data_IF_364649326397
#
_entry.id   IF_364649326397
#
_cell.length_a   1.000
_cell.length_b   1.000
_cell.length_c   1.000
_cell.angle_alpha   90.00
_cell.angle_beta   90.00
_cell.angle_gamma   90.00
#
_symmetry.space_group_name_H-M   'P 1'
#
loop_
_entity.id
_entity.type
_entity.pdbx_description
1 polymer ?
#
# COMPACT_ATOMS: atom_id res chain seq x y z
N UNK A 1 -34.06 89.68 -80.94
CA UNK A 1 -35.36 90.02 -81.00
C UNK A 1 -36.13 88.39 -80.99
N UNK A 2 -37.19 88.22 -81.13
CA UNK A 2 -38.06 87.38 -80.22
C UNK A 2 -38.42 86.73 -81.54
N UNK A 3 -38.99 85.39 -80.67
CA UNK A 3 -40.40 84.38 -81.11
C UNK A 3 -40.08 83.21 -82.26
N UNK A 4 -40.22 81.84 -82.03
CA UNK A 4 -41.03 80.71 -82.18
C UNK A 4 -40.94 79.74 -83.69
N UNK A 5 -40.72 78.41 -83.31
CA UNK A 5 -41.29 77.10 -83.04
C UNK A 5 -41.67 76.03 -84.36
N UNK A 6 -41.32 75.24 -84.03
CA UNK A 6 -42.10 73.30 -84.15
C UNK A 6 -41.40 72.34 -85.70
N UNK A 7 -40.95 71.31 -85.10
CA UNK A 7 -41.13 69.70 -85.81
C UNK A 7 -40.45 69.33 -87.19
N UNK A 8 -40.51 68.43 -87.24
CA UNK A 8 -40.18 66.59 -86.84
C UNK A 8 -39.54 65.40 -87.57
N UNK A 9 -39.80 64.12 -87.62
CA UNK A 9 -39.53 62.98 -88.08
C UNK A 9 -37.87 62.25 -88.46
N UNK A 10 -37.53 61.02 -88.58
CA UNK A 10 -37.87 59.78 -88.28
C UNK A 10 -37.86 58.36 -89.17
N UNK A 11 -37.01 57.38 -88.60
CA UNK A 11 -36.84 55.81 -89.74
C UNK A 11 -35.45 55.67 -89.97
N UNK A 12 -35.55 54.36 -90.51
CA UNK A 12 -35.58 53.17 -90.39
C UNK A 12 -34.17 51.81 -91.41
N UNK A 13 -33.80 50.46 -91.48
CA UNK A 13 -34.06 49.53 -90.16
C UNK A 13 -33.55 48.37 -90.74
N UNK A 14 -32.78 47.45 -90.06
CA UNK A 14 -33.37 45.46 -90.36
C UNK A 14 -32.45 44.80 -91.03
N UNK A 15 -32.00 43.44 -89.96
CA UNK A 15 -31.20 42.37 -90.38
C UNK A 15 -30.16 41.95 -91.27
N UNK A 16 -29.07 41.01 -91.01
CA UNK A 16 -29.45 39.03 -90.52
C UNK A 16 -27.88 38.56 -90.49
N UNK A 17 -27.93 37.21 -89.69
CA UNK A 17 -26.61 36.59 -89.52
C UNK A 17 -26.89 35.18 -89.95
N UNK A 18 -26.12 34.18 -89.49
CA UNK A 18 -26.02 32.28 -89.38
C UNK A 18 -25.02 31.77 -89.96
N UNK A 19 -24.52 31.00 -89.97
CA UNK A 19 -24.27 29.95 -89.11
C UNK A 19 -22.97 29.55 -88.40
N UNK A 20 -22.34 29.12 -87.89
CA UNK A 20 -21.62 27.64 -87.03
C UNK A 20 -21.88 27.40 -85.53
N UNK A 21 -22.13 26.66 -84.96
CA UNK A 21 -22.27 26.04 -83.44
C UNK A 21 -22.17 24.65 -83.82
N UNK A 22 -21.61 24.15 -82.31
CA UNK A 22 -21.49 22.52 -81.63
C UNK A 22 -20.66 22.95 -80.80
N UNK A 23 -20.30 22.56 -79.19
CA UNK A 23 -19.33 22.07 -78.34
C UNK A 23 -19.35 23.30 -76.94
N UNK A 24 -20.46 22.97 -76.16
CA UNK A 24 -20.18 23.40 -74.95
C UNK A 24 -21.24 23.11 -73.96
N UNK A 25 -21.96 21.96 -73.60
CA UNK A 25 -22.97 21.79 -73.09
C UNK A 25 -23.10 20.65 -71.67
N UNK A 26 -22.13 20.07 -71.09
CA UNK A 26 -21.58 19.54 -69.39
C UNK A 26 -21.38 20.09 -68.63
N UNK A 27 -21.69 21.10 -67.99
CA UNK A 27 -20.67 21.87 -66.92
C UNK A 27 -21.57 22.07 -65.91
N UNK A 28 -22.68 23.04 -66.35
CA UNK A 28 -23.77 23.80 -65.43
C UNK A 28 -24.36 23.48 -64.28
N UNK A 29 -25.12 22.00 -64.58
CA UNK A 29 -26.32 21.65 -63.87
C UNK A 29 -25.99 20.74 -62.81
N UNK A 30 -24.79 20.75 -62.07
CA UNK A 30 -24.51 19.64 -61.27
C UNK A 30 -24.00 20.94 -59.47
N UNK A 31 -23.83 22.01 -59.72
CA UNK A 31 -23.87 22.96 -58.53
C UNK A 31 -24.30 22.69 -57.24
N UNK A 32 -26.26 22.76 -57.66
CA UNK A 32 -27.06 23.30 -56.56
C UNK A 32 -26.81 22.05 -55.49
N UNK A 33 -26.71 20.79 -55.65
CA UNK A 33 -26.84 19.70 -54.76
C UNK A 33 -25.27 19.54 -53.89
N UNK A 34 -24.45 20.12 -54.44
CA UNK A 34 -22.98 19.67 -53.57
C UNK A 34 -23.11 20.61 -52.23
N UNK A 35 -22.89 22.19 -52.85
CA UNK A 35 -23.57 22.97 -51.64
C UNK A 35 -24.50 22.57 -50.69
N UNK A 36 -25.91 21.68 -51.44
CA UNK A 36 -26.48 21.61 -50.13
C UNK A 36 -25.87 20.53 -49.36
N UNK A 37 -25.22 19.43 -49.63
CA UNK A 37 -24.60 18.35 -49.00
C UNK A 37 -23.67 19.04 -48.22
N UNK A 38 -22.56 19.39 -48.94
CA UNK A 38 -21.69 20.64 -48.18
C UNK A 38 -22.22 21.01 -47.01
N UNK A 39 -23.60 21.90 -46.85
CA UNK A 39 -24.06 22.58 -46.09
C UNK A 39 -24.63 21.54 -45.13
N UNK A 40 -25.15 20.38 -45.32
CA UNK A 40 -25.59 19.36 -44.80
C UNK A 40 -24.01 18.46 -43.33
N UNK A 41 -23.29 18.37 -44.26
CA UNK A 41 -21.91 17.65 -43.62
C UNK A 41 -21.78 19.15 -42.81
N UNK A 42 -21.90 20.38 -42.69
CA UNK A 42 -21.34 21.76 -41.60
C UNK A 42 -22.23 21.60 -40.39
N UNK A 43 -23.65 21.46 -41.23
CA UNK A 43 -24.44 21.34 -40.12
C UNK A 43 -24.38 19.94 -38.82
N UNK A 44 -24.00 19.12 -39.80
CA UNK A 44 -24.36 17.52 -38.69
C UNK A 44 -22.54 17.56 -38.14
N UNK A 45 -21.12 18.59 -38.55
CA UNK A 45 -20.22 18.52 -37.78
C UNK A 45 -20.62 19.79 -36.71
N UNK A 46 -21.50 20.96 -36.57
CA UNK A 46 -21.91 21.66 -35.60
C UNK A 46 -22.74 20.89 -34.28
N UNK A 47 -23.95 19.47 -34.88
CA UNK A 47 -24.53 18.75 -33.97
C UNK A 47 -23.64 17.95 -33.33
N UNK A 48 -22.87 17.48 -33.89
CA UNK A 48 -21.31 16.17 -33.16
C UNK A 48 -20.86 17.49 -32.32
N UNK A 49 -20.19 18.58 -32.58
CA UNK A 49 -19.35 19.47 -31.54
C UNK A 49 -20.53 19.90 -30.25
N UNK A 50 -21.86 20.15 -30.49
CA UNK A 50 -22.51 20.79 -29.50
C UNK A 50 -22.73 19.44 -28.78
N UNK A 51 -23.30 18.22 -29.30
CA UNK A 51 -23.13 16.94 -28.49
C UNK A 51 -22.13 16.55 -27.70
N UNK A 52 -20.72 16.94 -28.06
CA UNK A 52 -18.93 16.60 -27.48
C UNK A 52 -19.04 17.69 -26.13
N UNK A 53 -19.68 18.75 -26.58
CA UNK A 53 -19.07 20.30 -25.44
C UNK A 53 -20.67 19.46 -24.49
N UNK A 54 -22.17 19.48 -24.51
CA UNK A 54 -22.99 18.74 -23.74
C UNK A 54 -21.85 17.47 -22.94
N UNK A 55 -21.31 16.55 -23.89
CA UNK A 55 -21.22 14.87 -22.88
C UNK A 55 -20.39 15.62 -22.19
N UNK A 56 -19.00 16.55 -22.17
CA UNK A 56 -18.23 17.02 -21.62
C UNK A 56 -18.56 17.79 -20.27
N UNK A 57 -19.43 18.89 -20.37
CA UNK A 57 -20.28 19.57 -19.56
C UNK A 57 -21.14 18.50 -18.55
N UNK A 58 -21.68 17.16 -18.82
CA UNK A 58 -22.03 16.48 -18.34
C UNK A 58 -21.45 15.71 -17.62
N UNK A 59 -20.05 15.02 -18.07
CA UNK A 59 -18.92 14.25 -17.65
C UNK A 59 -17.93 15.56 -16.44
N UNK A 60 -17.73 16.96 -16.53
CA UNK A 60 -17.60 17.66 -15.56
C UNK A 60 -18.29 17.81 -14.23
N UNK A 61 -20.01 17.89 -14.79
CA UNK A 61 -20.47 18.14 -14.05
C UNK A 61 -20.81 16.88 -12.97
N UNK A 62 -20.61 15.20 -13.38
CA UNK A 62 -20.56 14.91 -12.75
C UNK A 62 -19.53 14.08 -11.88
N UNK A 63 -18.65 14.98 -12.00
CA UNK A 63 -16.99 14.23 -11.95
C UNK A 63 -17.07 15.43 -10.56
N UNK A 64 -18.06 16.88 -10.99
CA UNK A 64 -17.81 17.93 -9.47
C UNK A 64 -19.30 16.91 -8.50
N UNK A 65 -19.87 16.48 -9.10
CA UNK A 65 -21.00 15.94 -8.08
C UNK A 65 -20.37 14.84 -6.98
N UNK A 66 -19.44 13.51 -7.77
CA UNK A 66 -18.90 12.71 -7.14
C UNK A 66 -17.88 13.44 -6.23
N UNK A 67 -17.06 14.54 -6.40
CA UNK A 67 -16.11 15.09 -5.36
C UNK A 67 -16.70 15.80 -4.23
N UNK A 68 -17.89 16.39 -4.85
CA UNK A 68 -18.67 17.02 -3.46
C UNK A 68 -19.60 15.95 -2.79
N UNK A 69 -19.71 14.93 -3.13
CA UNK A 69 -20.51 13.51 -2.16
C UNK A 69 -19.25 12.79 -1.68
N UNK A 70 -18.10 13.04 -2.31
CA UNK A 70 -17.04 12.31 -1.12
C UNK A 70 -17.00 13.02 0.11
N UNK A 71 -17.29 12.75 1.28
CA UNK A 71 -17.77 13.23 2.18
C UNK A 71 -16.15 13.42 2.95
N UNK A 72 -15.90 14.82 3.14
CA UNK A 72 -14.51 15.12 3.26
C UNK A 72 -13.46 14.16 4.59
N UNK A 73 -12.46 13.59 4.02
CA UNK A 73 -12.20 12.98 5.36
C UNK A 73 -11.27 13.56 6.43
N UNK A 74 -11.91 13.17 7.72
CA UNK A 74 -12.56 13.71 8.97
C UNK A 74 -10.74 14.29 8.96
N UNK A 75 -10.91 15.59 8.87
CA UNK A 75 -9.72 16.44 9.24
C UNK A 75 -8.59 16.06 10.22
N UNK A 76 -7.55 15.83 9.91
CA UNK A 76 -6.85 15.24 10.98
C UNK A 76 -5.63 16.26 11.97
N UNK A 77 -5.76 17.34 11.18
CA UNK A 77 -5.85 18.54 12.05
C UNK A 77 -6.88 19.59 13.22
N UNK A 78 -8.01 18.74 12.77
CA UNK A 78 -9.09 19.32 14.17
C UNK A 78 -9.40 18.41 15.38
N UNK A 79 -9.87 16.81 14.53
CA UNK A 79 -10.31 15.86 15.62
C UNK A 79 -9.40 15.63 16.67
N UNK A 80 -9.70 15.88 18.20
CA UNK A 80 -8.82 15.68 19.17
C UNK A 80 -7.56 16.32 19.04
N UNK A 81 -7.12 17.41 18.82
CA UNK A 81 -5.62 18.73 18.28
C UNK A 81 -5.47 18.68 20.30
N UNK A 82 -6.57 19.34 20.96
CA UNK A 82 -6.03 19.83 22.17
C UNK A 82 -5.88 18.99 22.94
N UNK A 83 -6.58 17.48 22.70
CA UNK A 83 -6.36 17.11 23.93
C UNK A 83 -4.80 16.27 24.41
N UNK A 84 -4.85 16.68 25.42
CA UNK A 84 -3.61 16.54 26.43
C UNK A 84 -3.46 15.07 26.62
N UNK A 85 -3.79 13.93 25.48
CA UNK A 85 -3.43 12.58 26.25
C UNK A 85 -3.23 11.86 24.67
N UNK A 86 -2.42 10.62 24.74
CA UNK A 86 -1.81 9.70 24.13
C UNK A 86 -2.84 8.77 22.82
N UNK A 87 -4.19 9.26 23.18
CA UNK A 87 -5.14 8.43 22.33
C UNK A 87 -6.37 9.73 22.93
N UNK A 88 -7.06 10.63 21.77
CA UNK A 88 -7.96 11.08 21.55
C UNK A 88 -9.29 10.64 21.29
N UNK A 89 -8.78 10.04 20.35
CA UNK A 89 -10.07 8.81 19.36
C UNK A 89 -10.78 7.60 20.54
N UNK A 90 -10.91 8.03 21.78
CA UNK A 90 -11.75 7.16 22.76
C UNK A 90 -13.46 6.74 22.08
N UNK A 91 -13.46 7.59 21.31
CA UNK A 91 -15.35 7.50 21.21
C UNK A 91 -15.51 7.88 19.53
N UNK A 92 -14.58 8.18 18.55
CA UNK A 92 -14.38 8.38 17.25
C UNK A 92 -15.04 6.63 16.88
N UNK A 93 -15.70 6.41 15.48
CA UNK A 93 -15.46 5.47 15.07
C UNK A 93 -13.98 5.55 13.60
N UNK A 94 -13.33 4.13 13.80
CA UNK A 94 -12.30 4.54 13.06
C UNK A 94 -12.43 3.13 11.55
N UNK A 95 -12.22 3.31 10.42
CA UNK A 95 -12.56 2.27 9.72
C UNK A 95 -11.85 0.78 9.92
N UNK A 96 -12.72 -0.58 9.97
CA UNK A 96 -12.09 -1.28 9.59
C UNK A 96 -10.58 -2.03 9.07
N UNK A 97 -10.66 -1.31 7.92
CA UNK A 97 -9.25 -1.10 6.94
C UNK A 97 -9.52 0.36 6.60
N UNK A 98 -8.07 0.62 6.40
CA UNK A 98 -7.16 1.93 6.03
C UNK A 98 -6.17 1.64 4.92
N UNK A 99 -5.84 2.03 3.29
CA UNK A 99 -4.52 2.15 3.21
C UNK A 99 -3.84 3.05 3.64
N UNK A 100 -2.51 3.42 3.79
CA UNK A 100 -1.79 3.66 4.23
C UNK A 100 -0.42 4.03 3.50
N UNK A 101 0.02 5.51 2.92
CA UNK A 101 1.74 5.40 2.81
C UNK A 101 2.22 5.76 3.58
N UNK A 102 3.37 4.66 3.75
CA UNK A 102 4.37 5.01 4.55
C UNK A 102 5.54 4.94 3.44
N UNK A 103 6.09 5.40 2.52
CA UNK A 103 7.58 5.09 1.50
C UNK A 103 8.31 6.22 1.72
N UNK A 104 7.80 7.88 2.13
CA UNK A 104 8.58 8.54 3.09
C UNK A 104 9.03 8.29 4.29
N UNK A 105 9.34 6.60 5.08
CA UNK A 105 10.02 7.11 6.48
C UNK A 105 11.38 7.28 6.69
N UNK A 106 12.07 7.67 7.69
CA UNK A 106 12.86 7.94 8.48
C UNK A 106 13.25 6.99 9.39
N UNK A 107 14.21 6.25 10.12
CA UNK A 107 14.65 5.75 10.92
C UNK A 107 14.97 6.78 12.05
N UNK A 108 13.87 6.80 13.01
CA UNK A 108 14.28 8.05 14.13
C UNK A 108 15.40 7.64 15.18
N UNK A 109 16.05 6.29 15.07
CA UNK A 109 17.69 6.65 15.95
C UNK A 109 18.17 4.94 14.83
N UNK A 110 19.50 5.18 14.74
CA UNK A 110 20.13 4.13 14.21
C UNK A 110 20.08 2.67 15.05
N UNK A 111 19.70 2.79 16.61
CA UNK A 111 19.36 1.72 17.33
C UNK A 111 19.22 0.21 17.37
N UNK A 112 19.67 -0.24 17.43
CA UNK A 112 18.76 -2.05 17.43
C UNK A 112 17.94 -2.07 18.17
N UNK A 113 16.65 -2.95 17.86
CA UNK A 113 15.73 -3.39 18.73
C UNK A 113 15.72 -3.84 20.07
N UNK A 114 15.87 -3.43 21.53
CA UNK A 114 15.64 -4.04 22.73
C UNK A 114 14.45 -4.94 22.99
N UNK A 115 13.26 -4.57 23.10
CA UNK A 115 12.06 -5.11 23.77
C UNK A 115 10.55 -4.86 22.27
N UNK A 116 10.53 -6.10 21.66
CA UNK A 116 9.72 -5.90 20.57
C UNK A 116 8.13 -5.43 21.28
N UNK A 117 7.35 -5.22 20.21
CA UNK A 117 6.13 -5.08 20.58
C UNK A 117 5.14 -6.37 21.43
N UNK A 118 4.11 -5.96 21.58
CA UNK A 118 3.12 -7.59 22.34
C UNK A 118 3.20 -7.34 23.92
N UNK A 119 2.62 -8.87 24.32
CA UNK A 119 2.38 -9.10 25.88
C UNK A 119 3.95 -9.29 26.37
N UNK A 120 3.82 -8.41 27.48
CA UNK A 120 5.46 -9.56 28.03
C UNK A 120 5.22 -9.62 29.71
N UNK A 121 5.05 -11.38 29.36
CA UNK A 121 4.19 -11.65 30.36
C UNK A 121 5.19 -11.19 32.28
N UNK A 122 6.23 -11.26 31.96
CA UNK A 122 7.25 -10.96 33.31
C UNK A 122 7.28 -9.81 33.58
N UNK A 123 6.63 -8.72 33.16
CA UNK A 123 5.86 -7.15 33.33
C UNK A 123 4.55 -7.72 33.59
N UNK A 124 3.71 -8.61 33.18
CA UNK A 124 2.12 -8.44 32.79
C UNK A 124 1.37 -7.75 32.06
N UNK A 125 2.15 -6.93 31.71
CA UNK A 125 1.30 -5.58 30.98
C UNK A 125 1.65 -6.08 29.10
N UNK A 126 0.78 -5.40 28.25
CA UNK A 126 1.13 -5.00 26.89
C UNK A 126 1.73 -3.92 26.43
N UNK A 127 2.90 -4.82 25.73
CA UNK A 127 3.57 -3.22 25.62
C UNK A 127 2.98 -2.99 23.69
N UNK A 128 3.18 -1.18 23.87
CA UNK A 128 2.26 -0.67 22.77
C UNK A 128 3.14 -0.37 21.93
N UNK A 129 4.54 -0.09 22.10
CA UNK A 129 5.89 0.28 20.97
C UNK A 129 7.13 -0.91 21.06
N UNK A 130 7.62 -0.14 20.33
CA UNK A 130 9.14 -1.06 20.12
C UNK A 130 10.64 -0.13 21.07
N UNK A 131 10.91 -0.86 21.99
CA UNK A 131 12.00 -0.17 22.43
C UNK A 131 13.07 0.12 21.76
N UNK A 132 13.99 1.09 21.35
CA UNK A 132 15.09 1.12 20.59
C UNK A 132 16.56 1.40 21.33
N UNK A 133 17.29 0.98 21.08
CA UNK A 133 18.40 0.84 22.02
C UNK A 133 19.40 2.94 21.33
N UNK A 134 19.59 3.57 22.68
CA UNK A 134 19.62 5.06 22.64
C UNK A 134 20.56 5.19 24.00
N UNK A 135 21.06 6.18 23.73
CA UNK A 135 22.43 6.71 25.16
C UNK A 135 21.18 7.79 25.33
N UNK A 136 21.89 8.58 26.65
CA UNK A 136 21.04 9.92 27.70
C UNK A 136 21.55 11.20 25.89
N UNK A 137 21.16 11.70 25.76
CA UNK A 137 21.42 12.64 24.59
C UNK A 137 21.87 12.30 23.15
N UNK A 138 21.53 11.03 22.67
CA UNK A 138 21.03 10.94 21.41
C UNK A 138 20.43 11.85 20.52
N UNK A 139 20.29 11.97 19.34
CA UNK A 139 19.58 12.75 18.58
C UNK A 139 18.26 12.04 17.93
N UNK A 140 16.91 11.99 18.33
CA UNK A 140 15.42 11.54 18.48
C UNK A 140 14.69 12.17 17.04
N UNK A 141 15.00 11.78 15.76
CA UNK A 141 14.80 12.11 14.56
C UNK A 141 12.87 11.75 14.03
N UNK A 142 12.10 12.73 13.69
CA UNK A 142 10.95 12.09 13.23
C UNK A 142 11.16 11.14 12.28
N UNK A 143 10.30 10.29 12.47
CA UNK A 143 9.60 9.47 11.52
C UNK A 143 9.37 9.21 9.92
N UNK A 144 8.24 10.74 10.18
CA UNK A 144 7.54 11.19 8.85
C UNK A 144 6.93 12.27 8.79
N UNK A 145 7.14 13.06 7.69
CA UNK A 145 6.45 14.55 7.26
C UNK A 145 5.32 14.48 8.43
N UNK A 146 5.11 15.97 9.60
CA UNK A 146 3.67 16.33 9.89
C UNK A 146 3.89 17.45 10.67
N UNK A 147 2.90 17.47 11.87
CA UNK A 147 2.86 18.35 12.48
C UNK A 147 2.97 17.68 14.37
N UNK A 148 4.03 18.32 14.58
CA UNK A 148 3.87 18.03 16.48
C UNK A 148 2.58 18.46 17.28
N UNK A 149 1.53 17.32 17.45
CA UNK A 149 0.65 17.57 18.32
C UNK A 149 0.91 17.85 19.73
N UNK A 150 1.65 17.29 20.60
CA UNK A 150 1.58 17.24 22.17
C UNK A 150 3.28 17.12 22.24
N UNK A 151 3.90 18.10 23.39
CA UNK A 151 5.39 18.01 23.70
C UNK A 151 4.85 17.62 25.48
N UNK A 152 4.92 16.55 25.91
CA UNK A 152 4.72 16.49 27.79
C UNK A 152 5.24 15.58 28.76
N UNK A 153 5.38 15.68 29.97
CA UNK A 153 5.99 15.39 30.54
C UNK A 153 4.65 14.44 31.44
N UNK A 154 5.39 12.96 31.61
CA UNK A 154 4.67 11.86 32.66
C UNK A 154 5.48 10.87 33.44
N UNK A 155 5.81 11.29 34.61
CA UNK A 155 6.78 10.23 35.80
C UNK A 155 6.17 9.01 35.91
N UNK A 156 5.02 8.66 35.75
CA UNK A 156 4.36 7.44 35.64
C UNK A 156 4.64 6.49 34.86
N UNK A 157 4.44 7.02 33.51
CA UNK A 157 4.36 6.71 31.91
C UNK A 157 5.73 6.93 31.10
N UNK A 158 5.17 7.71 30.01
CA UNK A 158 6.40 7.92 28.98
C UNK A 158 7.23 8.76 29.73
N UNK A 159 7.62 9.13 30.14
CA UNK A 159 8.50 10.54 30.94
C UNK A 159 8.58 11.90 29.58
N UNK A 160 9.71 12.22 29.59
CA UNK A 160 9.24 13.16 28.67
C UNK A 160 8.67 12.39 27.03
N UNK A 161 8.06 13.03 26.54
CA UNK A 161 7.17 12.88 24.90
C UNK A 161 6.91 13.42 24.24
N UNK A 162 6.82 13.16 22.98
CA UNK A 162 7.04 13.93 21.72
C UNK A 162 5.52 12.91 20.95
N UNK A 163 4.43 14.04 20.27
CA UNK A 163 3.57 13.11 19.34
C UNK A 163 3.65 13.93 18.03
N UNK A 164 3.75 13.27 17.35
CA UNK A 164 3.67 14.00 15.53
C UNK A 164 2.75 13.14 15.17
N UNK A 165 1.74 14.26 14.83
CA UNK A 165 0.59 13.90 13.77
C UNK A 165 1.09 13.62 12.13
N UNK A 166 1.03 13.06 11.21
CA UNK A 166 1.14 12.94 9.88
C UNK A 166 0.27 13.05 8.79
N UNK A 167 0.59 13.35 7.95
CA UNK A 167 -0.57 13.57 6.57
C UNK A 167 -1.04 12.38 6.03
N UNK A 168 -0.27 11.35 6.25
CA UNK A 168 -1.03 9.80 6.09
C UNK A 168 -2.15 9.72 6.71
N UNK A 169 -2.04 10.35 7.96
CA UNK A 169 -3.23 9.56 9.23
C UNK A 169 -1.90 9.02 10.16
N UNK A 170 -1.41 8.87 10.53
CA UNK A 170 -0.65 8.00 11.48
C UNK A 170 -0.42 8.96 12.61
N UNK A 171 -0.21 8.64 14.00
CA UNK A 171 0.13 9.24 14.95
C UNK A 171 1.77 8.60 15.41
N UNK A 172 2.73 9.06 15.50
CA UNK A 172 4.06 8.73 16.27
C UNK A 172 4.51 8.97 17.32
N UNK A 173 4.72 8.66 18.38
CA UNK A 173 4.93 8.81 19.66
C UNK A 173 6.31 8.33 20.33
N UNK A 174 7.15 9.39 20.84
CA UNK A 174 8.86 9.43 21.19
C UNK A 174 8.25 9.65 22.38
N UNK A 175 8.91 8.21 23.54
CA UNK A 175 9.03 8.15 24.93
C UNK A 175 10.46 8.11 25.33
N UNK A 176 10.26 8.45 27.12
CA UNK A 176 11.25 8.12 27.41
C UNK A 176 12.81 9.20 26.68
N UNK A 177 12.10 10.33 26.19
CA UNK A 177 13.50 11.58 25.76
C UNK A 177 13.82 12.30 27.25
N UNK A 178 15.12 12.74 27.34
CA UNK A 178 15.76 14.12 28.06
C UNK A 178 15.36 15.15 27.84
N UNK A 179 15.05 16.00 26.42
CA UNK A 179 15.05 16.80 26.54
C UNK A 179 13.47 16.95 24.79
N UNK A 180 13.44 18.17 25.17
CA UNK A 180 12.56 18.87 23.60
C UNK A 180 13.22 19.39 22.48
N UNK A 181 13.70 19.41 21.25
CA UNK A 181 14.04 20.13 20.37
C UNK A 181 12.73 20.53 19.73
N UNK A 182 11.90 20.27 18.92
CA UNK A 182 10.88 21.43 19.05
C UNK A 182 9.83 21.31 20.22
N UNK A 183 8.35 22.09 19.41
CA UNK A 183 7.38 22.79 20.27
C UNK A 183 5.99 22.21 20.18
N UNK A 184 4.87 21.95 20.42
CA UNK A 184 3.47 21.96 19.56
C UNK A 184 3.41 22.68 18.57
N UNK A 185 2.82 22.31 17.45
CA UNK A 185 2.12 22.88 16.30
C UNK A 185 3.33 23.25 15.71
N UNK A 186 4.44 22.96 15.88
CA UNK A 186 5.58 23.10 14.95
C UNK A 186 5.65 22.02 13.89
N UNK A 187 6.02 22.33 12.07
CA UNK A 187 5.74 20.87 11.53
C UNK A 187 7.47 20.58 11.37
N UNK A 188 7.36 19.49 10.98
CA UNK A 188 8.64 18.31 10.96
C UNK A 188 8.49 17.69 9.69
N UNK A 189 9.54 17.64 9.45
CA UNK A 189 10.04 16.79 8.35
C UNK A 189 10.50 15.42 9.08
N UNK A 190 10.49 14.47 7.65
CA UNK A 190 11.14 13.08 8.02
C UNK A 190 12.63 13.07 7.94
N UNK A 191 13.01 12.49 8.99
CA UNK A 191 14.50 12.71 9.53
C UNK A 191 14.70 13.99 11.02
N UNK A 192 13.66 14.93 10.19
CA UNK A 192 14.17 16.36 11.26
C UNK A 192 14.16 16.25 13.30
N UNK A 193 15.49 16.55 13.50
CA UNK A 193 15.84 16.37 15.15
C UNK A 193 14.52 17.24 15.87
N UNK A 194 13.75 16.37 16.39
CA UNK A 194 12.58 16.35 17.82
C UNK A 194 12.81 16.41 18.90
N UNK A 195 13.75 15.85 19.31
CA UNK A 195 13.98 15.38 20.90
C UNK A 195 15.89 14.95 21.22
N UNK A 196 15.66 14.58 22.15
CA UNK A 196 17.27 13.69 22.72
C UNK A 196 16.85 12.57 23.49
N UNK A 197 17.73 11.73 23.36
CA UNK A 197 17.22 10.28 23.83
C UNK A 197 17.87 10.10 25.36
N UNK A 198 17.27 9.19 26.28
CA UNK A 198 16.83 9.73 27.58
C UNK A 198 16.13 8.21 28.57
N UNK A 199 16.29 8.67 29.61
CA UNK A 199 15.87 7.36 30.50
C UNK A 199 14.76 8.00 31.44
N UNK A 200 13.81 8.65 31.15
CA UNK A 200 12.58 9.40 32.12
C UNK A 200 11.34 9.17 32.42
N UNK A 201 10.83 9.24 33.05
CA UNK A 201 9.36 8.18 33.55
C UNK A 201 9.41 6.85 34.11
N UNK A 202 8.72 6.36 33.11
CA UNK A 202 8.72 4.86 33.58
C UNK A 202 9.77 3.67 32.32
N UNK A 203 11.34 4.30 33.03
CA UNK A 203 12.43 3.47 32.08
C UNK A 203 12.87 2.37 33.26
N UNK A 204 13.91 1.57 32.85
CA UNK A 204 14.88 0.58 33.77
C UNK A 204 16.22 0.91 32.99
N UNK A 205 16.20 1.92 31.83
CA UNK A 205 17.74 2.27 31.29
C UNK A 205 17.53 2.54 30.57
N UNK A 206 18.65 3.34 29.37
CA UNK A 206 18.53 4.60 28.54
C UNK A 206 17.70 3.33 26.84
N UNK A 207 16.78 3.63 26.59
CA UNK A 207 16.25 3.93 25.31
C UNK A 207 15.14 4.48 24.98
N UNK A 208 14.74 4.66 23.47
CA UNK A 208 13.58 5.21 23.13
C UNK A 208 12.65 4.36 22.69
N UNK A 209 11.33 4.77 23.61
CA UNK A 209 10.35 3.91 23.23
C UNK A 209 9.03 4.40 21.80
N UNK A 210 9.07 3.91 20.97
CA UNK A 210 8.71 4.34 19.69
C UNK A 210 7.20 3.67 19.20
N UNK A 211 5.92 4.62 19.28
CA UNK A 211 5.03 3.66 19.36
C UNK A 211 4.12 4.20 17.69
N UNK A 212 3.67 3.18 16.89
CA UNK A 212 3.09 3.87 15.84
C UNK A 212 1.50 4.22 16.01
N UNK A 213 0.42 4.66 15.82
CA UNK A 213 -0.74 4.79 16.24
C UNK A 213 -1.63 4.96 14.88
N UNK A 214 -2.65 4.56 14.47
CA UNK A 214 -3.93 5.13 13.40
C UNK A 214 -5.08 4.91 14.58
N UNK A 215 -5.60 6.35 14.69
CA UNK A 215 -6.67 6.43 15.28
C UNK A 215 -6.79 5.96 16.65
N UNK A 216 -5.79 6.39 17.43
CA UNK A 216 -5.67 5.71 19.00
C UNK A 216 -4.95 4.29 18.72
N UNK A 217 -5.25 3.33 17.35
CA UNK A 217 -5.04 2.16 18.38
C UNK A 217 -3.46 1.82 17.45
N UNK A 218 -2.62 1.53 18.85
CA UNK A 218 -1.45 1.29 18.51
C UNK A 218 -1.18 0.34 17.71
N UNK A 219 -0.41 0.32 16.39
CA UNK A 219 0.09 -0.85 15.32
C UNK A 219 1.60 -1.10 16.11
N UNK A 220 1.44 -2.71 15.64
CA UNK A 220 2.76 -3.03 15.86
C UNK A 220 3.59 -2.15 14.87
N UNK A 221 4.99 -1.45 15.38
CA UNK A 221 6.00 -0.65 13.98
C UNK A 221 6.69 -2.03 13.33
N UNK A 222 7.00 -3.17 13.83
CA UNK A 222 7.55 -3.90 13.27
C UNK A 222 6.55 -4.79 12.32
N UNK A 223 5.01 -4.25 12.39
CA UNK A 223 4.67 -4.50 10.83
C UNK A 223 4.69 -3.38 9.35
N UNK A 224 5.31 -2.61 9.86
CA UNK A 224 5.55 -1.28 9.21
C UNK A 224 6.93 -1.45 8.55
N UNK A 225 7.75 -1.13 9.52
CA UNK A 225 9.41 -1.40 9.73
C UNK A 225 10.21 -2.24 9.82
N UNK A 226 11.50 -2.49 9.02
CA UNK A 226 12.16 -3.83 9.12
C UNK A 226 13.29 -2.97 10.42
N UNK A 227 13.41 -3.07 11.38
CA UNK A 227 14.61 -2.05 12.21
C UNK A 227 16.14 -2.63 12.45
N UNK A 228 16.10 -3.70 11.22
CA UNK A 228 17.56 -4.08 11.15
C UNK A 228 17.82 -3.46 10.11
N UNK A 229 17.57 -3.29 9.03
CA UNK A 229 17.58 -3.10 7.51
C UNK A 229 17.40 -1.18 7.84
N UNK A 230 16.46 -1.18 8.10
CA UNK A 230 16.45 0.84 8.63
C UNK A 230 15.09 1.27 7.52
N UNK A 231 14.51 0.31 7.02
CA UNK A 231 13.62 0.87 5.78
C UNK A 231 12.51 0.35 6.57
N UNK A 232 11.19 0.50 5.51
CA UNK A 232 9.89 -0.09 5.20
C UNK A 232 9.91 -1.56 4.84
N UNK A 233 8.93 -2.44 4.81
CA UNK A 233 8.98 -3.53 4.16
C UNK A 233 8.03 -3.15 2.99
N UNK A 234 7.57 -2.22 2.77
CA UNK A 234 6.68 -1.98 1.61
C UNK A 234 6.28 -0.69 1.31
N UNK A 235 5.91 -0.20 0.22
CA UNK A 235 5.22 1.43 0.51
C UNK A 235 4.19 2.40 1.39
N UNK A 236 2.91 0.60 0.96
CA UNK A 236 1.77 1.10 1.59
C UNK A 236 1.97 -0.07 2.67
N UNK A 237 1.13 0.68 3.66
CA UNK A 237 0.41 -0.31 5.16
C UNK A 237 -0.86 -0.05 4.90
N UNK A 238 -1.25 -1.56 4.85
CA UNK A 238 -2.83 -1.41 4.95
C UNK A 238 -3.35 -1.96 6.44
N UNK A 239 -3.37 -0.78 7.14
CA UNK A 239 -4.06 -1.16 8.49
C UNK A 239 -5.26 -2.12 8.40
N UNK A 240 -5.90 -2.72 9.77
CA UNK A 240 -6.85 -3.48 9.43
C UNK A 240 -7.06 -3.85 11.44
N UNK A 241 -8.23 -3.48 11.51
CA UNK A 241 -8.92 -3.63 12.93
C UNK A 241 -8.49 -5.34 13.73
N UNK A 242 -8.17 -6.36 13.08
CA UNK A 242 -8.22 -7.90 13.56
C UNK A 242 -6.79 -8.35 13.17
N UNK A 243 -5.87 -7.32 12.41
CA UNK A 243 -4.48 -7.75 12.32
C UNK A 243 -3.15 -6.88 12.53
N UNK A 244 -3.74 -5.37 12.70
CA UNK A 244 -2.52 -4.68 13.47
C UNK A 244 -2.00 -4.38 14.32
N UNK A 245 -1.60 -6.14 15.32
CA UNK A 245 -0.52 -5.94 16.16
C UNK A 245 0.27 -7.14 15.67
N UNK A 246 0.02 -7.94 14.52
CA UNK A 246 1.00 -8.92 14.21
C UNK A 246 2.68 -8.31 13.25
N UNK A 247 3.09 -8.69 13.54
CA UNK A 247 4.64 -8.27 12.72
C UNK A 247 4.15 -8.62 11.63
N UNK A 248 5.09 -8.17 10.75
CA UNK A 248 4.73 -8.51 9.32
C UNK A 248 6.60 -8.80 8.88
N UNK A 249 6.59 -10.01 8.74
CA UNK A 249 8.05 -10.59 8.79
C UNK A 249 8.13 -10.54 7.36
N UNK A 250 8.54 -9.83 6.43
CA UNK A 250 9.06 -9.41 5.32
C UNK A 250 10.71 -10.29 4.84
N UNK A 251 11.27 -10.13 5.87
CA UNK A 251 12.24 -10.79 5.19
C UNK A 251 12.25 -12.36 4.47
N UNK A 252 12.78 -12.82 3.51
CA UNK A 252 12.71 -13.86 2.69
C UNK A 252 12.57 -15.22 3.03
N UNK A 253 11.80 -15.35 3.66
CA UNK A 253 11.49 -16.80 4.88
C UNK A 253 12.67 -17.60 4.45
N UNK A 254 13.43 -17.46 5.58
CA UNK A 254 15.27 -18.26 5.36
C UNK A 254 15.15 -19.01 4.41
N UNK A 255 14.59 -19.28 3.34
CA UNK A 255 14.50 -20.39 2.40
C UNK A 255 14.47 -21.57 2.89
N UNK A 256 13.64 -22.26 3.46
CA UNK A 256 14.11 -23.44 4.47
C UNK A 256 14.71 -24.29 3.95
N UNK A 257 16.28 -24.77 4.05
CA UNK A 257 17.02 -25.60 3.64
C UNK A 257 17.50 -26.66 4.88
N UNK A 258 15.81 -27.71 4.82
CA UNK A 258 15.71 -28.16 2.82
C UNK A 258 17.13 -28.79 2.12
N UNK A 259 18.16 -28.72 3.00
CA UNK A 259 19.15 -29.63 2.73
C UNK A 259 17.92 -30.81 2.33
N UNK A 260 18.29 -32.04 1.56
CA UNK A 260 17.03 -32.55 1.30
C UNK A 260 17.03 -33.94 2.03
N UNK A 261 16.22 -33.56 3.01
CA UNK A 261 14.89 -34.55 3.63
C UNK A 261 13.73 -35.03 2.45
N UNK A 262 13.96 -34.49 1.35
CA UNK A 262 14.49 -36.30 0.45
C UNK A 262 14.73 -37.10 1.81
N UNK A 263 13.39 -37.54 2.33
CA UNK A 263 13.20 -39.13 3.03
C UNK A 263 14.60 -40.21 2.53
N UNK A 264 15.83 -40.29 2.88
CA UNK A 264 16.45 -41.76 2.27
C UNK A 264 16.16 -42.62 2.28
N UNK A 265 14.80 -43.05 2.07
CA UNK A 265 13.75 -44.49 1.70
C UNK A 265 15.17 -45.53 0.77
N UNK A 266 16.17 -45.53 1.61
CA UNK A 266 17.11 -46.53 1.03
C UNK A 266 17.07 -47.33 2.28
N UNK A 267 15.71 -48.48 2.14
CA UNK A 267 15.58 -49.76 2.62
C UNK A 267 16.40 -50.14 3.41
N UNK A 268 16.38 -49.71 4.44
CA UNK A 268 17.19 -50.37 5.93
C UNK A 268 17.85 -51.44 5.56
N UNK A 269 18.49 -52.38 5.52
CA UNK A 269 18.78 -53.96 5.43
C UNK A 269 20.04 -54.76 6.21
N UNK A 270 19.26 -55.44 6.83
CA UNK A 270 20.15 -56.26 8.18
C UNK A 270 20.44 -57.70 7.62
N UNK A 271 21.66 -57.91 7.90
CA UNK A 271 22.29 -59.64 7.19
C UNK A 271 21.66 -60.31 8.75
N UNK A 272 20.88 -61.36 8.53
CA UNK A 272 19.92 -62.34 9.15
C UNK A 272 21.61 -63.58 9.98
N UNK A 273 21.83 -63.27 11.19
CA UNK A 273 22.48 -63.76 11.64
C UNK A 273 22.27 -65.36 12.13
N UNK A 274 22.93 -66.42 12.56
CA UNK A 274 22.34 -67.82 12.73
C UNK A 274 21.72 -67.14 14.89
N UNK A 275 20.81 -67.67 14.72
CA UNK A 275 20.02 -67.57 16.37
C UNK A 275 19.54 -66.19 16.09
N UNK A 276 19.15 -65.18 14.74
CA UNK A 276 18.41 -64.29 14.91
C UNK A 276 16.97 -64.69 14.79
N UNK A 277 15.88 -63.85 15.48
CA UNK A 277 14.28 -63.87 15.27
C UNK A 277 13.20 -62.75 14.53
N UNK A 278 12.62 -62.76 14.13
CA UNK A 278 11.50 -61.96 13.66
C UNK A 278 11.60 -60.86 14.88
N UNK A 279 11.12 -60.99 15.85
CA UNK A 279 10.88 -60.17 17.35
C UNK A 279 12.28 -59.25 17.63
N UNK A 280 13.40 -60.40 17.78
CA UNK A 280 15.06 -59.49 18.07
C UNK A 280 15.02 -58.84 16.91
N UNK A 281 14.89 -59.01 15.85
CA UNK A 281 15.86 -58.06 15.01
C UNK A 281 14.75 -56.82 14.73
N UNK A 282 13.66 -57.04 14.66
CA UNK A 282 12.37 -55.73 15.04
C UNK A 282 12.31 -54.70 15.94
N UNK A 283 12.65 -55.69 17.53
CA UNK A 283 12.85 -54.73 18.41
C UNK A 283 14.58 -53.90 18.13
N UNK A 284 15.63 -54.80 17.66
CA UNK A 284 16.60 -54.02 17.47
C UNK A 284 16.98 -53.22 16.44
N UNK A 285 15.54 -53.01 15.54
CA UNK A 285 15.76 -51.82 14.30
C UNK A 285 14.36 -50.63 14.79
N UNK A 286 13.62 -50.64 15.81
CA UNK A 286 12.50 -49.79 16.37
C UNK A 286 11.31 -50.00 15.12
N UNK A 287 11.12 -51.44 14.61
CA UNK A 287 9.83 -52.06 13.74
C UNK A 287 9.32 -52.92 14.65
N UNK A 288 7.97 -52.66 14.08
CA UNK A 288 7.11 -54.23 13.82
C UNK A 288 7.38 -55.50 13.64
N UNK A 289 7.11 -56.47 14.19
CA UNK A 289 7.13 -57.96 13.51
C UNK A 289 6.07 -57.93 12.22
N UNK A 290 5.49 -57.29 12.42
CA UNK A 290 4.59 -57.05 10.94
C UNK A 290 4.97 -56.53 10.13
N UNK A 291 4.98 -55.03 10.52
CA UNK A 291 5.84 -54.14 9.32
C UNK A 291 6.57 -55.35 8.83
N UNK A 292 7.95 -55.82 9.44
CA UNK A 292 8.99 -56.42 9.16
C UNK A 292 8.67 -57.69 7.96
N UNK A 293 7.44 -57.90 8.43
CA UNK A 293 7.01 -59.19 7.32
C UNK A 293 6.65 -58.88 6.28
N UNK A 294 5.67 -57.31 6.31
CA UNK A 294 5.07 -57.02 5.69
C UNK A 294 6.33 -56.36 4.44
N UNK A 295 7.32 -55.51 4.98
CA UNK A 295 8.84 -55.12 3.66
C UNK A 295 9.37 -56.26 3.46
N UNK A 296 9.10 -57.30 3.89
CA UNK A 296 9.90 -58.58 3.29
C UNK A 296 8.94 -59.61 2.08
N UNK A 297 7.73 -59.75 2.56
CA UNK A 297 6.70 -60.43 1.73
C UNK A 297 6.63 -62.13 2.56
N UNK A 298 7.28 -61.77 4.12
CA UNK A 298 7.46 -63.25 4.53
C UNK A 298 5.89 -63.31 5.60
N UNK A 299 6.10 -64.50 5.87
CA UNK A 299 4.92 -64.68 7.21
C UNK A 299 5.54 -64.77 8.57
N UNK A 300 5.09 -64.93 9.79
CA UNK A 300 5.32 -64.80 10.87
C UNK A 300 5.89 -66.09 11.32
N UNK A 301 6.00 -66.85 10.21
CA UNK A 301 6.42 -68.55 10.68
C UNK A 301 7.12 -68.47 9.49
N UNK A 302 7.42 -67.69 8.76
CA UNK A 302 8.79 -68.52 7.81
C UNK A 302 9.98 -68.48 8.58
N UNK A 303 10.85 -69.31 7.89
CA UNK A 303 12.28 -69.48 8.92
C UNK A 303 12.94 -68.53 8.09
N UNK A 304 13.98 -67.98 9.30
CA UNK A 304 15.14 -67.13 8.90
C UNK A 304 16.51 -67.78 8.55
N UNK A 305 16.92 -67.77 7.20
CA UNK A 305 17.97 -68.58 6.89
C UNK A 305 19.04 -66.99 7.10
N UNK A 306 20.43 -67.90 7.75
CA UNK A 306 21.49 -66.97 7.86
C UNK A 306 22.30 -66.46 6.26
N UNK A 307 22.80 -65.26 6.76
CA UNK A 307 23.01 -64.87 5.66
C UNK A 307 22.82 -64.09 4.66
N UNK A 308 21.15 -64.23 4.68
CA UNK A 308 20.33 -63.34 4.00
C UNK A 308 20.08 -61.70 4.02
N UNK A 309 19.91 -60.81 3.64
CA UNK A 309 19.77 -59.71 3.62
C UNK A 309 17.79 -59.76 4.36
N UNK A 310 17.25 -58.56 5.00
CA UNK A 310 16.09 -58.56 5.49
C UNK A 310 15.97 -57.03 5.41
N UNK A 311 14.50 -56.65 4.78
CA UNK A 311 14.73 -54.83 5.09
C UNK A 311 14.06 -54.77 6.43
N UNK A 312 14.29 -53.64 7.43
CA UNK A 312 13.92 -53.35 8.60
C UNK A 312 13.36 -51.57 8.59
N UNK A 313 13.13 -50.88 7.58
CA UNK A 313 12.47 -49.60 7.43
C UNK A 313 12.64 -49.72 6.04
#
# INVERSE_FOLDING_TARGET
>A
MQFNIKRITVATAITLATTFAVTAQTTFNRRPAQHNAEHQDLLAYQTNIDEQIKLKETLDYMDNIFNEEEEPEMDIYTEGWDSGTVNPYRSADVPETKKIDVSNYAMPTPGYVTSPYGYRPRFRRMHKGIDLKVQIGDTIRAAFDGKVRLTKYERKGYGYYVIVRHENGLETVYGHLSKFLVKPDEYVKAGDPIALGGNTGRSTGPHLHFETRYMGYAINPAAIFDFANQTTHTDEFTFNKNTYKNSRDYSPKKRNKAIASASKSGSSTVRIRKGDTLSKIAKANGTTVDKLCKLNGISRTTVLTAGKPLKVR
#
